data_IF_801187224043
#
_entry.id   IF_801187224043
#
_cell.length_a   1.000
_cell.length_b   1.000
_cell.length_c   1.000
_cell.angle_alpha   90.00
_cell.angle_beta   90.00
_cell.angle_gamma   90.00
#
_symmetry.space_group_name_H-M   'P 1'
#
loop_
_entity.id
_entity.type
_entity.pdbx_description
1 polymer ?
#
# COMPACT_ATOMS: atom_id res chain seq x y z
N UNK A 1 14.64 9.45 18.20
CA UNK A 1 15.26 8.76 17.76
C UNK A 1 14.69 7.47 17.60
N UNK A 2 13.44 7.22 18.61
CA UNK A 2 12.81 5.94 18.36
C UNK A 2 11.19 5.80 17.15
N UNK A 3 10.99 7.35 17.05
CA UNK A 3 9.75 7.76 15.78
C UNK A 3 9.99 7.58 14.50
N UNK A 4 11.00 8.00 14.61
CA UNK A 4 11.73 8.23 12.72
C UNK A 4 12.20 6.83 12.70
N UNK A 5 12.91 6.07 13.12
CA UNK A 5 13.24 4.46 12.99
C UNK A 5 11.71 3.84 12.73
N UNK A 6 11.16 4.14 13.51
CA UNK A 6 9.54 3.25 13.26
C UNK A 6 8.78 3.56 11.77
N UNK A 7 9.00 5.35 11.62
CA UNK A 7 8.24 5.42 10.22
C UNK A 7 8.66 4.69 9.44
N UNK A 8 10.54 4.74 9.60
CA UNK A 8 11.39 3.86 8.37
C UNK A 8 11.16 2.31 8.13
N UNK A 9 11.02 1.68 9.25
CA UNK A 9 10.34 0.47 8.99
C UNK A 9 9.14 0.11 8.05
N UNK A 10 8.36 1.21 8.54
CA UNK A 10 6.76 1.18 8.11
C UNK A 10 6.89 1.49 6.41
N UNK A 11 7.56 2.43 5.80
CA UNK A 11 7.88 2.80 4.35
C UNK A 11 8.25 1.38 3.84
N UNK A 12 9.42 0.90 4.33
CA UNK A 12 10.21 -0.69 3.82
C UNK A 12 8.96 -1.27 3.94
N UNK A 13 8.45 -1.42 4.87
CA UNK A 13 7.33 -2.83 4.49
C UNK A 13 6.10 -2.36 3.39
N UNK A 14 5.79 -0.73 3.18
CA UNK A 14 4.61 -0.66 2.20
C UNK A 14 5.54 -0.83 0.74
N UNK A 15 7.13 -0.49 0.55
CA UNK A 15 7.61 -0.63 -0.47
C UNK A 15 7.92 -2.31 -0.68
N UNK A 16 8.07 -2.86 -0.02
CA UNK A 16 8.30 -4.29 -0.02
C UNK A 16 6.88 -4.89 -0.64
N UNK A 17 5.48 -4.53 -0.21
CA UNK A 17 4.50 -4.99 -0.07
C UNK A 17 4.17 -4.65 -1.57
N UNK A 18 4.48 -3.11 -2.25
CA UNK A 18 3.97 -2.80 -3.71
C UNK A 18 5.08 -3.64 -4.72
N UNK A 19 6.03 -3.67 -4.03
CA UNK A 19 6.96 -4.49 -4.96
C UNK A 19 6.70 -6.17 -5.32
N UNK A 20 6.07 -6.35 -4.44
CA UNK A 20 5.60 -8.23 -4.13
C UNK A 20 4.46 -7.97 -5.08
N UNK A 21 3.47 -6.83 -4.92
CA UNK A 21 2.19 -7.39 -6.03
C UNK A 21 2.35 -6.90 -7.09
N UNK A 22 2.84 -6.19 -7.55
CA UNK A 22 3.85 -5.50 -8.48
C UNK A 22 4.45 -7.14 -9.43
N UNK A 23 5.38 -7.45 -8.76
CA UNK A 23 5.81 -9.53 -9.44
C UNK A 23 4.94 -10.27 -9.82
N UNK A 24 3.47 -10.13 -9.01
CA UNK A 24 2.49 -10.79 -9.40
C UNK A 24 1.77 -10.74 -10.58
N UNK A 25 1.32 -9.51 -10.99
CA UNK A 25 1.12 -8.79 -11.93
C UNK A 25 -0.55 -8.49 -11.94
N UNK A 26 -0.87 -8.25 -12.62
CA UNK A 26 -2.80 -7.29 -12.96
C UNK A 26 -3.65 -7.20 -11.80
N UNK A 27 -3.45 -8.90 -11.78
CA UNK A 27 -4.71 -10.00 -11.15
C UNK A 27 -4.54 -9.82 -9.43
N UNK A 28 -3.02 -9.56 -8.88
CA UNK A 28 -2.85 -9.71 -7.58
C UNK A 28 -3.26 -7.75 -7.45
N UNK A 29 -2.57 -6.71 -8.24
CA UNK A 29 -3.05 -5.37 -8.31
C UNK A 29 -4.27 -4.81 -7.89
N UNK A 30 -5.02 -5.28 -8.64
CA UNK A 30 -6.59 -5.21 -8.69
C UNK A 30 -7.11 -5.82 -7.55
N UNK A 31 -6.81 -6.80 -6.86
CA UNK A 31 -6.80 -7.18 -5.24
C UNK A 31 -6.56 -6.06 -4.25
N UNK A 32 -5.19 -5.61 -4.14
CA UNK A 32 -4.64 -4.83 -3.70
C UNK A 32 -5.39 -3.12 -3.32
N UNK A 33 -5.90 -3.09 -4.95
CA UNK A 33 -6.36 -1.57 -5.01
C UNK A 33 -8.20 -1.55 -4.23
N UNK A 34 -8.90 -2.97 -4.62
CA UNK A 34 -10.13 -3.11 -4.39
C UNK A 34 -9.99 -2.91 -2.43
N UNK A 35 -9.46 -3.95 -1.89
CA UNK A 35 -8.88 -4.06 -0.12
C UNK A 35 -8.63 -2.84 0.24
N UNK A 36 -7.64 -2.04 -0.77
CA UNK A 36 -6.89 -0.72 -0.41
C UNK A 36 -8.75 0.34 0.05
N UNK A 37 -9.46 0.58 -0.95
CA UNK A 37 -10.39 1.08 -0.88
C UNK A 37 -11.51 0.79 -0.02
N UNK A 38 -11.34 -0.41 0.46
CA UNK A 38 -12.32 -1.10 1.57
C UNK A 38 -12.23 -0.95 2.83
N UNK A 39 -10.53 -0.51 3.18
CA UNK A 39 -10.09 -0.68 4.68
C UNK A 39 -9.69 1.06 4.78
N UNK A 40 -9.14 1.71 3.79
CA UNK A 40 -8.95 3.03 3.93
C UNK A 40 -9.64 3.71 2.50
N UNK A 41 -10.51 3.69 2.78
CA UNK A 41 -11.31 5.08 1.98
C UNK A 41 -11.00 6.29 2.03
N UNK A 42 -10.22 7.10 3.09
CA UNK A 42 -9.84 8.25 2.86
C UNK A 42 -8.62 8.25 1.61
N UNK A 43 -7.40 7.52 2.06
CA UNK A 43 -6.17 7.45 1.49
C UNK A 43 -6.67 6.99 -0.28
N UNK A 44 -7.49 6.07 0.02
CA UNK A 44 -8.24 5.91 -1.57
C UNK A 44 -8.45 6.57 -2.56
N UNK A 45 -9.76 7.75 -1.85
CA UNK A 45 -9.73 9.19 -2.34
C UNK A 45 -8.38 9.94 -2.82
N UNK A 46 -7.74 10.43 -2.10
CA UNK A 46 -6.35 10.85 -1.88
C UNK A 46 -5.57 10.58 -2.91
N UNK A 47 -4.99 9.13 -3.72
CA UNK A 47 -5.02 8.25 -4.27
C UNK A 47 -5.48 7.99 -5.63
N UNK A 48 -6.78 8.62 -5.75
CA UNK A 48 -7.54 9.12 -6.96
C UNK A 48 -8.55 7.40 -7.58
N UNK A 49 -8.33 6.50 -6.73
CA UNK A 49 -8.62 4.85 -6.87
C UNK A 49 -10.06 4.57 -7.23
N UNK A 50 -10.57 5.34 -6.25
CA UNK A 50 -12.29 5.82 -6.05
C UNK A 50 -12.42 7.38 -6.25
#
# INVERSE_FOLDING_TARGET
LRKVRSQFVQADKARNLIDMVRRKGRAASSVLISTLCEVDPVLSRELRLI
#
